data_IF_298276550199
#
_entry.id   IF_298276550199
#
_cell.length_a   1.000
_cell.length_b   1.000
_cell.length_c   1.000
_cell.angle_alpha   90.00
_cell.angle_beta   90.00
_cell.angle_gamma   90.00
#
_symmetry.space_group_name_H-M   'P 1'
#
loop_
_entity.id
_entity.type
_entity.pdbx_description
1 polymer ?
#
# COMPACT_ATOMS: atom_id res chain seq x y z
N UNK A 1 -1.65 6.47 -10.13
CA UNK A 1 -1.46 5.01 -10.54
C UNK A 1 0.07 4.56 -10.03
N UNK A 2 0.52 4.07 -9.42
CA UNK A 2 2.16 3.92 -9.05
C UNK A 2 2.65 3.13 -9.87
N UNK A 3 2.16 2.04 -10.57
CA UNK A 3 3.65 1.24 -11.32
C UNK A 3 2.53 0.58 -11.80
N UNK A 4 1.43 0.65 -12.88
CA UNK A 4 0.76 0.10 -13.29
C UNK A 4 1.54 -1.44 -14.62
N UNK A 5 2.87 -1.09 -15.00
CA UNK A 5 2.98 -2.12 -15.88
C UNK A 5 3.55 -3.30 -14.69
N UNK A 6 4.11 -3.82 -13.56
CA UNK A 6 4.23 -4.25 -12.47
C UNK A 6 3.00 -4.88 -11.76
N UNK A 7 1.86 -4.20 -12.15
CA UNK A 7 0.43 -4.59 -11.28
C UNK A 7 0.48 -4.20 -10.63
N UNK A 8 1.32 -2.80 -9.46
CA UNK A 8 1.06 -1.95 -8.41
C UNK A 8 0.43 -0.87 -9.11
N UNK A 9 -1.11 -0.84 -9.11
CA UNK A 9 -2.23 -0.36 -9.07
C UNK A 9 -3.64 -0.08 -8.15
N UNK A 10 -4.25 0.66 -8.26
CA UNK A 10 -5.04 0.85 -7.43
C UNK A 10 -6.51 -0.54 -7.61
N UNK A 11 -6.80 -1.14 -6.48
CA UNK A 11 -7.79 -2.48 -6.18
C UNK A 11 -6.72 -3.17 -6.53
N UNK A 12 -5.39 -3.81 -6.42
CA UNK A 12 -4.67 -4.89 -6.45
C UNK A 12 -4.99 -5.22 -5.24
N UNK A 13 -5.02 -6.42 -5.00
CA UNK A 13 -5.14 -6.96 -3.49
C UNK A 13 -3.38 -7.99 -3.50
N UNK A 14 -3.28 -7.46 -2.33
CA UNK A 14 -2.35 -8.38 -1.79
C UNK A 14 -2.54 -8.80 -0.47
N UNK A 15 -1.30 -10.02 -0.18
CA UNK A 15 -1.20 -10.33 0.57
C UNK A 15 -0.12 -10.08 1.94
N UNK A 16 -0.16 -9.44 2.78
CA UNK A 16 1.45 -8.85 3.14
C UNK A 16 2.36 -9.69 3.92
N UNK A 17 3.37 -9.72 3.72
CA UNK A 17 4.21 -11.01 4.50
C UNK A 17 4.87 -10.14 5.52
N UNK A 18 5.59 -8.89 5.58
CA UNK A 18 6.21 -8.31 6.75
C UNK A 18 5.88 -6.71 7.02
N UNK A 19 5.43 -6.37 7.83
CA UNK A 19 5.37 -4.55 8.35
C UNK A 19 6.86 -4.47 8.74
N UNK A 20 7.47 -3.60 7.95
CA UNK A 20 7.98 -2.53 8.81
C UNK A 20 8.30 -1.08 8.84
N UNK A 21 9.10 -0.48 9.23
CA UNK A 21 8.59 1.10 10.04
C UNK A 21 8.28 1.75 8.77
N UNK A 22 8.53 1.87 8.09
CA UNK A 22 8.08 2.83 6.79
C UNK A 22 7.46 1.77 5.06
N UNK A 23 7.50 0.87 5.19
CA UNK A 23 7.41 -0.14 4.14
C UNK A 23 6.50 -1.58 4.78
N UNK A 24 5.82 -1.91 3.45
CA UNK A 24 4.73 -3.11 3.49
C UNK A 24 5.29 -4.14 2.79
N UNK A 25 6.25 -5.17 2.80
CA UNK A 25 6.13 -6.19 2.23
C UNK A 25 5.07 -7.20 1.74
N UNK A 26 4.88 -6.93 0.44
CA UNK A 26 3.64 -7.65 -0.12
C UNK A 26 3.70 -8.63 -1.20
N UNK A 27 2.63 -9.67 -1.47
CA UNK A 27 2.61 -10.13 -2.90
C UNK A 27 1.46 -10.23 -2.92
N UNK A 28 1.46 -10.16 -4.74
CA UNK A 28 0.20 -9.77 -5.55
C UNK A 28 -0.38 -10.82 -5.29
N UNK A 29 -1.99 -11.26 -4.63
CA UNK A 29 -2.86 -12.36 -4.45
C UNK A 29 -3.44 -12.30 -5.64
N UNK A 30 -3.74 -11.49 -6.94
CA UNK A 30 -4.90 -12.12 -8.06
C UNK A 30 -4.29 -11.01 -8.95
N UNK A 31 -4.88 -11.84 -10.34
CA UNK A 31 -4.29 -11.40 -11.52
C UNK A 31 -3.29 -11.88 -12.28
N UNK A 32 -2.63 -11.00 -13.34
CA UNK A 32 -1.59 -11.72 -14.01
C UNK A 32 -0.20 -11.55 -13.58
N UNK A 33 -0.07 -10.21 -12.27
CA UNK A 33 0.80 -10.55 -11.37
C UNK A 33 1.03 -11.37 -10.11
N UNK A 34 -0.10 -12.45 -10.37
CA UNK A 34 -0.25 -13.30 -8.97
C UNK A 34 1.50 -13.84 -8.61
N UNK A 35 1.62 -13.46 -7.26
CA UNK A 35 2.91 -14.24 -6.80
C UNK A 35 4.25 -13.19 -6.67
N UNK A 36 3.85 -12.16 -7.62
CA UNK A 36 4.86 -11.48 -7.47
C UNK A 36 5.56 -10.47 -6.00
N UNK A 37 6.66 -10.65 -5.32
CA UNK A 37 6.48 -9.68 -4.26
C UNK A 37 6.75 -8.04 -4.64
N UNK A 38 6.09 -7.65 -4.22
CA UNK A 38 6.82 -5.90 -4.00
C UNK A 38 6.80 -4.39 -2.42
N UNK A 39 7.17 -4.00 -2.50
CA UNK A 39 7.17 -2.77 -1.25
C UNK A 39 6.61 -1.64 -1.51
N UNK A 40 5.56 -1.66 -1.06
CA UNK A 40 4.40 -0.56 -0.54
C UNK A 40 4.97 0.25 0.69
N UNK A 41 5.35 1.66 0.12
CA UNK A 41 5.88 2.47 1.04
C UNK A 41 4.64 3.35 1.56
N UNK A 42 4.74 3.46 2.85
CA UNK A 42 4.24 4.22 4.11
C UNK A 42 4.04 5.98 3.31
N UNK A 43 3.01 6.09 2.67
CA UNK A 43 2.89 7.38 2.45
C UNK A 43 1.96 8.14 3.90
N UNK A 44 2.59 9.10 4.39
CA UNK A 44 1.98 9.93 5.71
C UNK A 44 0.91 10.93 4.94
N UNK A 45 -0.42 10.10 5.25
CA UNK A 45 -1.21 10.92 4.87
C UNK A 45 -1.60 12.22 6.23
N UNK A 46 -1.07 13.54 6.05
CA UNK A 46 -1.53 14.55 6.43
C UNK A 46 -2.84 14.95 5.94
N UNK A 47 -4.05 15.19 7.00
CA UNK A 47 -5.25 15.83 6.81
C UNK A 47 -4.86 17.38 6.38
N UNK A 48 -5.17 17.93 5.49
CA UNK A 48 -5.54 19.51 4.90
C UNK A 48 -6.27 20.30 6.25
N UNK A 49 -7.10 19.81 6.73
CA UNK A 49 -8.07 20.28 7.61
C UNK A 49 -7.47 19.76 8.73
N UNK A 50 -7.15 20.50 10.01
CA UNK A 50 -7.09 20.00 11.34
C UNK A 50 -7.91 19.50 11.75
N UNK A 51 -8.95 18.87 11.54
CA UNK A 51 -10.55 18.45 11.79
C UNK A 51 -10.52 16.93 12.42
N UNK A 52 -9.58 17.02 13.17
CA UNK A 52 -10.28 15.65 13.96
C UNK A 52 -11.22 15.79 14.96
N UNK A 53 -11.94 14.97 15.00
CA UNK A 53 -13.52 14.68 15.29
C UNK A 53 -13.15 14.54 16.88
N UNK A 54 -11.96 14.51 17.77
CA UNK A 54 -11.32 14.86 18.78
C UNK A 54 -10.17 15.03 19.12
N UNK A 55 -9.89 15.64 20.42
CA UNK A 55 -8.47 16.13 20.60
C UNK A 55 -8.30 15.31 21.94
N UNK A 56 -7.18 14.95 21.96
CA UNK A 56 -6.57 14.32 23.73
C UNK A 56 -6.78 14.52 24.88
#
# INVERSE_FOLDING_TARGET
>A
NFDPANGHCNRTKYTVTELNSHVIEAVIATGSHTGKCLFIYQIPLMPSDNQYPFQL
#
